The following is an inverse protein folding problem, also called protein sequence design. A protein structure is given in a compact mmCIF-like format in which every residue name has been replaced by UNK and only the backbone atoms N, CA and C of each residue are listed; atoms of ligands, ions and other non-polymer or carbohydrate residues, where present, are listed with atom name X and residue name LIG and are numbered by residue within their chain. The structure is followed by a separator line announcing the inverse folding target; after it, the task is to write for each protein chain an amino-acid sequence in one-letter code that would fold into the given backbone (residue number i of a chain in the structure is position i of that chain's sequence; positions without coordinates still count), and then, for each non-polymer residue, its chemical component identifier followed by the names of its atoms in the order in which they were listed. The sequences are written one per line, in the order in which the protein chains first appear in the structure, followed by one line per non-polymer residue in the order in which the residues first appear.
data_IF_940194079537
#
_entry.id   IF_940194079537
#
_cell.length_a   1.000
_cell.length_b   1.000
_cell.length_c   1.000
_cell.angle_alpha   90.00
_cell.angle_beta   90.00
_cell.angle_gamma   90.00
#
_symmetry.space_group_name_H-M   'P 1'
#
loop_
_entity.id
_entity.type
_entity.pdbx_description
1 polymer ?
#
# COMPACT_ATOMS: atom_id res chain seq x y z
N UNK A 1 33.81 55.93 10.55
CA UNK A 1 33.31 57.09 9.29
C UNK A 1 33.50 55.97 8.36
N UNK A 2 31.99 55.41 8.21
CA UNK A 2 31.94 54.79 6.92
C UNK A 2 32.32 55.02 5.30
N UNK A 3 32.93 54.55 4.62
CA UNK A 3 33.94 54.45 3.37
C UNK A 3 32.69 54.73 2.23
N UNK A 4 32.68 56.27 2.14
CA UNK A 4 31.32 56.39 0.87
C UNK A 4 31.75 56.26 -0.56
N UNK A 5 32.97 55.49 -0.61
CA UNK A 5 33.03 55.38 -2.32
C UNK A 5 31.98 53.80 -2.66
N UNK A 6 31.85 52.91 -1.90
CA UNK A 6 30.80 52.21 -2.27
C UNK A 6 29.33 52.29 -3.34
N UNK A 7 28.67 53.37 -2.94
CA UNK A 7 27.20 53.78 -2.48
C UNK A 7 26.95 54.09 -3.82
N UNK A 8 27.81 54.93 -4.33
CA UNK A 8 28.06 55.93 -5.69
C UNK A 8 28.29 54.58 -7.15
N UNK A 9 29.15 53.22 -6.39
CA UNK A 9 29.12 52.78 -7.79
C UNK A 9 27.76 51.29 -7.66
N UNK A 10 27.30 51.11 -6.76
CA UNK A 10 26.41 50.75 -6.57
C UNK A 10 24.80 51.18 -7.25
N UNK A 11 24.59 52.57 -6.75
CA UNK A 11 23.89 53.15 -7.64
C UNK A 11 23.60 53.12 -9.29
N UNK A 12 25.02 53.60 -9.89
CA UNK A 12 25.55 53.33 -10.97
C UNK A 12 25.19 52.07 -11.47
N UNK A 13 25.16 50.88 -10.84
CA UNK A 13 24.89 49.52 -11.39
C UNK A 13 23.91 49.01 -11.75
N UNK A 14 22.79 49.59 -10.46
CA UNK A 14 21.52 49.36 -10.01
C UNK A 14 20.48 50.53 -11.51
N UNK A 15 20.99 51.50 -11.89
CA UNK A 15 20.14 52.27 -12.99
C UNK A 15 20.60 51.96 -14.32
N UNK A 16 22.10 51.73 -14.51
CA UNK A 16 22.52 51.27 -15.65
C UNK A 16 22.15 49.89 -15.97
N UNK A 17 21.88 48.53 -15.37
CA UNK A 17 21.87 47.21 -15.54
C UNK A 17 20.03 46.45 -15.58
N UNK A 18 19.72 47.55 -14.42
CA UNK A 18 18.39 46.80 -13.82
C UNK A 18 16.82 47.51 -14.42
N UNK A 19 17.68 49.10 -14.52
CA UNK A 19 16.56 49.62 -15.50
C UNK A 19 16.10 48.82 -16.88
N UNK A 20 17.00 48.73 -17.73
CA UNK A 20 16.56 48.31 -18.72
C UNK A 20 16.51 47.43 -19.20
N UNK A 21 17.02 46.21 -17.82
CA UNK A 21 15.85 44.97 -18.05
C UNK A 21 14.40 44.97 -17.08
N UNK A 22 14.13 45.77 -16.96
CA UNK A 22 13.18 46.01 -15.59
C UNK A 22 11.91 46.95 -17.24
N UNK A 23 12.34 47.65 -17.78
CA UNK A 23 11.76 48.09 -18.99
C UNK A 23 11.65 47.16 -20.14
N UNK A 24 12.57 46.18 -20.35
CA UNK A 24 12.52 45.30 -21.47
C UNK A 24 11.66 43.97 -21.28
N UNK A 25 10.76 43.54 -19.74
CA UNK A 25 10.43 42.71 -19.15
C UNK A 25 9.36 43.35 -19.13
N UNK A 26 8.99 44.68 -18.45
CA UNK A 26 7.84 45.26 -19.06
C UNK A 26 7.15 45.71 -20.21
N UNK A 27 8.00 46.01 -21.37
CA UNK A 27 7.74 45.90 -22.49
C UNK A 27 6.59 44.60 -23.32
N UNK A 28 7.72 43.39 -22.97
CA UNK A 28 7.58 42.19 -22.94
C UNK A 28 6.28 41.67 -22.23
N UNK A 29 5.88 41.67 -21.19
CA UNK A 29 4.90 41.64 -20.40
C UNK A 29 3.15 42.69 -21.08
N UNK A 30 3.27 43.49 -21.56
CA UNK A 30 2.48 44.62 -22.15
C UNK A 30 2.42 44.39 -23.58
N UNK A 31 3.32 44.15 -24.17
CA UNK A 31 3.25 43.79 -25.70
C UNK A 31 2.40 42.63 -25.86
N UNK A 32 2.41 41.38 -24.80
CA UNK A 32 1.71 39.84 -24.59
C UNK A 32 0.41 40.16 -24.68
N UNK A 33 0.41 41.14 -23.39
CA UNK A 33 -1.03 41.49 -22.99
C UNK A 33 -1.52 41.94 -24.06
N UNK A 34 -1.25 43.17 -25.35
CA UNK A 34 -1.70 43.71 -26.37
C UNK A 34 -2.06 42.99 -27.10
N UNK A 35 -1.33 41.97 -27.56
CA UNK A 35 -1.49 41.26 -28.86
C UNK A 35 -2.21 39.81 -28.64
N UNK A 36 -2.40 39.27 -27.54
CA UNK A 36 -3.32 38.36 -26.82
C UNK A 36 -4.73 38.81 -26.93
N UNK A 37 -5.01 39.95 -27.42
CA UNK A 37 -6.41 40.47 -27.51
C UNK A 37 -6.92 40.70 -29.05
N UNK A 38 -5.91 40.50 -29.83
CA UNK A 38 -6.36 40.53 -31.19
C UNK A 38 -6.27 38.94 -32.57
N UNK A 39 -6.81 38.18 -30.96
CA UNK A 39 -7.46 37.04 -32.42
C UNK A 39 -8.26 37.86 -33.21
N UNK A 40 -9.17 37.03 -33.97
CA UNK A 40 -10.03 37.62 -34.82
C UNK A 40 -11.31 37.33 -34.05
N UNK A 41 -11.72 38.27 -33.45
CA UNK A 41 -13.29 37.71 -33.09
C UNK A 41 -14.05 38.10 -33.75
N UNK A 42 -14.83 36.94 -34.13
CA UNK A 42 -16.16 37.14 -35.16
C UNK A 42 -17.52 37.75 -34.46
N UNK A 43 -17.05 39.26 -34.94
CA UNK A 43 -18.60 39.86 -34.17
C UNK A 43 -19.52 39.55 -35.18
N UNK A 44 -20.61 38.69 -35.00
CA UNK A 44 -21.78 38.76 -35.88
C UNK A 44 -22.85 39.60 -34.86
N UNK A 45 -23.10 41.01 -35.66
CA UNK A 45 -23.95 41.35 -34.94
C UNK A 45 -25.59 41.58 -36.58
N UNK A 46 -26.29 40.82 -36.03
CA UNK A 46 -27.74 40.73 -36.32
C UNK A 46 -28.53 42.38 -35.68
N UNK A 47 -28.82 43.67 -36.34
CA UNK A 47 -29.04 44.86 -35.86
C UNK A 47 -30.50 44.68 -36.19
N UNK A 48 -31.36 44.81 -35.05
CA UNK A 48 -33.10 44.61 -35.26
C UNK A 48 -33.26 46.26 -35.14
N UNK A 49 -33.47 46.86 -36.08
CA UNK A 49 -33.73 48.07 -36.47
C UNK A 49 -35.67 48.46 -36.68
N UNK A 50 -35.76 48.75 -35.44
CA UNK A 50 -37.23 49.37 -35.74
C UNK A 50 -37.18 51.18 -35.77
N UNK A 51 -37.15 51.51 -36.82
CA UNK A 51 -37.26 52.86 -37.56
C UNK A 51 -38.93 53.98 -36.66
N UNK A 52 -38.11 54.70 -35.77
CA UNK A 52 -39.48 55.65 -35.91
C UNK A 52 -38.53 56.65 -36.60
N UNK A 53 -39.73 57.76 -37.54
CA UNK A 53 -39.23 59.13 -37.95
C UNK A 53 -39.01 59.97 -37.17
N UNK A 54 -38.57 60.91 -37.29
CA UNK A 54 -38.42 62.33 -36.91
C UNK A 54 -37.46 62.18 -35.71
N UNK A 55 -36.33 62.70 -35.06
CA UNK A 55 -35.59 63.99 -34.25
C UNK A 55 -33.84 63.96 -35.04
N UNK A 56 -33.63 64.86 -35.11
CA UNK A 56 -32.39 65.52 -35.17
C UNK A 56 -31.45 65.84 -34.59
N UNK A 57 -31.61 64.71 -33.59
CA UNK A 57 -30.39 64.87 -32.69
C UNK A 57 -30.07 62.80 -32.28
N UNK A 58 -28.83 62.85 -33.32
CA UNK A 58 -28.44 61.56 -33.04
C UNK A 58 -27.21 61.71 -32.16
N UNK A 59 -27.70 61.71 -30.51
CA UNK A 59 -27.41 61.10 -29.76
C UNK A 59 -27.69 59.15 -29.37
N UNK A 60 -26.81 58.46 -30.26
CA UNK A 60 -26.86 57.30 -30.40
C UNK A 60 -26.15 56.86 -28.69
N UNK A 61 -27.44 57.05 -27.69
CA UNK A 61 -26.74 56.31 -26.55
C UNK A 61 -26.82 54.17 -26.98
N UNK A 62 -26.06 53.97 -27.52
CA UNK A 62 -25.74 52.39 -27.73
C UNK A 62 -25.42 51.99 -25.88
N UNK A 63 -26.65 51.47 -25.43
CA UNK A 63 -26.87 50.70 -24.50
C UNK A 63 -26.44 49.89 -24.75
N UNK A 64 -25.09 49.58 -23.73
CA UNK A 64 -24.60 47.92 -23.78
C UNK A 64 -25.17 46.99 -22.38
N UNK A 65 -26.59 47.27 -22.40
CA UNK A 65 -27.04 46.45 -21.12
C UNK A 65 -26.78 45.04 -21.21
N UNK A 66 -26.24 44.67 -22.43
CA UNK A 66 -26.28 43.22 -22.29
C UNK A 66 -25.04 42.84 -23.70
N UNK A 67 -23.76 42.86 -22.88
CA UNK A 67 -22.57 41.91 -23.67
C UNK A 67 -22.95 40.66 -22.98
N UNK A 68 -23.35 39.53 -24.01
CA UNK A 68 -23.05 38.16 -23.75
C UNK A 68 -21.64 37.51 -24.17
N UNK A 69 -20.69 37.69 -23.36
CA UNK A 69 -19.51 36.88 -23.98
C UNK A 69 -19.83 35.31 -24.05
N UNK A 70 -20.22 35.62 -25.74
CA UNK A 70 -20.33 33.66 -26.11
C UNK A 70 -19.76 32.75 -25.35
N UNK A 71 -19.87 31.65 -24.75
CA UNK A 71 -19.01 30.46 -24.09
C UNK A 71 -18.53 29.72 -24.98
N UNK A 72 -17.01 29.17 -24.68
CA UNK A 72 -16.58 28.63 -25.97
C UNK A 72 -16.59 27.35 -25.39
N UNK A 73 -16.54 26.14 -26.46
CA UNK A 73 -16.86 24.73 -25.80
C UNK A 73 -16.05 23.96 -25.29
N UNK A 74 -15.91 23.53 -24.46
CA UNK A 74 -14.83 23.08 -22.89
C UNK A 74 -13.18 22.54 -23.91
N UNK A 75 -13.63 22.04 -25.17
CA UNK A 75 -12.51 21.38 -26.15
C UNK A 75 -11.77 22.33 -26.62
N UNK A 76 -11.88 23.41 -26.87
CA UNK A 76 -11.08 24.51 -26.97
C UNK A 76 -10.17 24.74 -25.95
N UNK A 77 -10.29 24.81 -24.75
CA UNK A 77 -9.27 24.79 -23.98
C UNK A 77 -8.67 23.44 -23.54
N UNK A 78 -9.04 22.34 -23.41
CA UNK A 78 -8.76 21.11 -23.43
C UNK A 78 -7.33 20.32 -24.33
N UNK A 79 -6.79 19.79 -23.68
CA UNK A 79 -5.42 18.86 -24.97
C UNK A 79 -6.70 17.91 -25.44
N UNK A 80 -6.28 17.17 -26.30
CA UNK A 80 -6.21 16.20 -27.25
C UNK A 80 -7.31 14.81 -26.46
N UNK A 81 -8.23 14.42 -26.53
CA UNK A 81 -8.81 13.22 -25.42
C UNK A 81 -8.02 11.88 -25.70
N UNK A 82 -7.53 12.28 -26.70
CA UNK A 82 -6.30 10.34 -27.08
C UNK A 82 -4.87 11.01 -26.45
N UNK A 83 -4.89 11.99 -26.02
CA UNK A 83 -3.94 12.13 -25.28
C UNK A 83 -3.37 11.30 -23.91
N UNK A 84 -2.39 10.83 -23.87
CA UNK A 84 -1.57 9.95 -21.99
C UNK A 84 -1.89 11.15 -21.20
N UNK A 85 -2.58 10.91 -20.29
CA UNK A 85 -2.08 12.02 -18.89
C UNK A 85 -2.50 11.23 -17.91
N UNK A 86 -0.75 11.47 -17.25
CA UNK A 86 -0.48 10.87 -15.85
C UNK A 86 -1.20 12.07 -15.02
N UNK A 87 -1.35 11.34 -14.07
CA UNK A 87 -2.09 12.04 -12.78
C UNK A 87 -1.34 11.28 -11.32
N UNK A 88 -1.32 11.87 -10.17
CA UNK A 88 -1.16 10.91 -8.78
C UNK A 88 -1.91 10.66 -8.30
N UNK A 89 -1.58 10.26 -7.36
CA UNK A 89 -3.01 9.93 -6.19
C UNK A 89 -3.58 10.54 -5.35
N UNK A 90 -3.01 11.47 -5.38
CA UNK A 90 -3.16 12.65 -4.83
C UNK A 90 -4.10 13.77 -5.58
N UNK A 91 -4.06 13.94 -6.29
CA UNK A 91 -4.70 15.16 -7.78
C UNK A 91 -5.59 13.90 -8.08
N UNK A 92 -5.90 12.79 -7.83
CA UNK A 92 -7.17 12.05 -8.40
C UNK A 92 -7.93 12.43 -7.07
N UNK A 93 -7.45 12.53 -5.91
CA UNK A 93 -8.43 12.54 -4.50
C UNK A 93 -8.65 13.97 -4.18
N UNK A 94 -8.00 14.88 -4.13
CA UNK A 94 -8.09 16.09 -4.42
C UNK A 94 -8.92 16.94 -5.37
N UNK A 95 -8.46 16.53 -6.64
CA UNK A 95 -9.48 17.52 -7.87
C UNK A 95 -8.82 18.74 -8.10
N UNK A 96 -7.31 19.28 -7.34
CA UNK A 96 -7.56 20.32 -7.43
C UNK A 96 -7.41 21.12 -9.09
N UNK A 97 -6.46 22.64 -8.69
CA UNK A 97 -6.35 23.44 -9.89
C UNK A 97 -4.66 22.20 -10.35
N UNK A 98 -3.79 22.11 -9.87
CA UNK A 98 -2.80 20.91 -10.64
C UNK A 98 -3.52 19.72 -11.04
N UNK A 99 -4.05 19.30 -10.52
CA UNK A 99 -4.71 18.25 -11.12
C UNK A 99 -5.60 18.53 -12.75
N UNK A 100 -5.91 19.73 -12.56
CA UNK A 100 -7.19 20.47 -13.88
C UNK A 100 -5.89 20.79 -14.83
N UNK A 101 -4.94 21.58 -14.56
CA UNK A 101 -3.78 21.95 -15.46
C UNK A 101 -3.43 20.71 -16.16
N UNK A 102 -2.90 19.40 -15.70
CA UNK A 102 -2.88 18.24 -16.71
C UNK A 102 -3.63 18.15 -17.93
N UNK A 103 -4.92 18.72 -17.92
CA UNK A 103 -5.90 18.67 -18.69
C UNK A 103 -5.79 19.56 -20.22
N UNK A 104 -5.27 21.01 -19.45
CA UNK A 104 -5.51 22.00 -20.19
C UNK A 104 -4.67 22.44 -20.99
N UNK A 105 -5.00 23.05 -21.74
CA UNK A 105 -3.93 23.60 -22.98
C UNK A 105 -2.80 24.34 -22.39
N UNK A 106 -3.50 25.43 -21.58
CA UNK A 106 -2.30 26.35 -21.12
C UNK A 106 -3.16 26.24 -19.68
N UNK A 107 -2.02 25.88 -18.73
CA UNK A 107 -2.22 26.11 -17.03
C UNK A 107 -2.88 27.61 -17.03
N UNK A 108 -4.25 27.25 -15.81
CA UNK A 108 -4.80 28.22 -15.26
C UNK A 108 -5.72 29.05 -16.45
N UNK A 109 -5.84 28.25 -17.57
CA UNK A 109 -6.67 28.59 -18.44
C UNK A 109 -8.60 28.71 -18.12
N UNK A 110 -8.54 27.44 -17.05
CA UNK A 110 -10.15 27.36 -16.50
C UNK A 110 -9.47 26.78 -14.93
N UNK A 111 -10.87 27.56 -13.90
CA UNK A 111 -11.00 26.94 -12.53
C UNK A 111 -11.39 26.26 -12.03
N UNK A 112 -11.04 25.20 -11.07
CA UNK A 112 -11.99 24.07 -10.64
C UNK A 112 -12.73 24.24 -9.74
N UNK A 113 -14.09 24.32 -10.13
CA UNK A 113 -14.92 24.55 -9.25
C UNK A 113 -15.86 26.14 -9.52
N UNK A 114 -15.04 26.61 -10.08
CA UNK A 114 -15.76 27.81 -11.04
C UNK A 114 -16.16 27.66 -12.27
N UNK A 115 -15.21 27.20 -13.10
CA UNK A 115 -15.40 26.95 -14.39
C UNK A 115 -16.19 25.57 -14.84
N UNK A 116 -15.02 24.06 -14.10
CA UNK A 116 -15.70 23.15 -14.24
C UNK A 116 -14.70 22.09 -13.24
N UNK A 117 -15.69 20.81 -13.27
CA UNK A 117 -15.61 20.32 -12.28
C UNK A 117 -14.45 18.84 -12.62
N UNK A 118 -14.12 18.21 -12.07
CA UNK A 118 -13.07 17.08 -12.33
C UNK A 118 -13.96 15.39 -11.67
N UNK A 119 -13.70 14.92 -12.33
CA UNK A 119 -14.36 13.29 -12.37
C UNK A 119 -13.59 12.57 -12.47
N UNK A 120 -12.62 11.22 -11.63
CA UNK A 120 -11.73 10.31 -11.94
C UNK A 120 -12.42 9.23 -12.01
N UNK A 121 -12.38 8.20 -13.20
CA UNK A 121 -12.74 6.80 -13.03
C UNK A 121 -11.19 5.90 -13.45
N UNK A 122 -10.99 5.62 -12.27
CA UNK A 122 -9.43 5.10 -12.56
C UNK A 122 -9.48 3.75 -12.92
N UNK A 123 -10.94 2.77 -12.84
CA UNK A 123 -10.94 1.20 -13.16
C UNK A 123 -11.30 1.83 -15.02
N UNK A 124 -11.57 2.82 -15.40
CA UNK A 124 -12.11 2.65 -16.60
C UNK A 124 -10.50 3.83 -17.59
N UNK A 125 -9.57 3.83 -16.61
CA UNK A 125 -8.37 5.16 -17.23
C UNK A 125 -9.65 6.05 -17.49
N UNK A 126 -10.18 6.89 -17.10
CA UNK A 126 -11.00 7.99 -17.87
C UNK A 126 -11.03 8.84 -16.67
N UNK A 127 -11.19 10.05 -17.13
CA UNK A 127 -11.34 11.47 -16.71
C UNK A 127 -12.53 12.34 -17.29
N UNK A 128 -13.55 12.81 -16.60
CA UNK A 128 -14.62 13.48 -17.17
C UNK A 128 -14.04 15.20 -16.64
N UNK A 129 -14.17 16.09 -17.40
CA UNK A 129 -14.28 17.54 -17.19
C UNK A 129 -15.61 18.46 -17.70
N UNK A 130 -16.33 18.31 -16.66
CA UNK A 130 -18.07 19.11 -16.68
C UNK A 130 -17.57 20.08 -16.24
N UNK A 131 -18.34 21.31 -17.48
CA UNK A 131 -18.39 22.52 -17.19
C UNK A 131 -19.58 23.06 -15.95
N UNK A 132 -19.15 24.23 -14.75
CA UNK A 132 -19.76 24.51 -13.86
C UNK A 132 -21.45 25.14 -14.17
N UNK A 133 -22.87 24.77 -13.81
CA UNK A 133 -23.56 25.40 -14.41
C UNK A 133 -23.81 27.15 -14.50
N UNK A 134 -22.51 28.09 -13.92
CA UNK A 134 -22.88 29.33 -13.93
C UNK A 134 -21.79 29.81 -14.21
N UNK A 135 -20.74 28.77 -14.79
CA UNK A 135 -19.18 29.25 -15.97
C UNK A 135 -19.49 30.35 -16.98
N UNK A 136 -18.65 31.80 -16.97
CA UNK A 136 -19.39 32.42 -17.90
C UNK A 136 -17.95 32.18 -19.15
N UNK A 137 -16.90 31.36 -19.05
CA UNK A 137 -16.14 30.95 -20.03
C UNK A 137 -16.34 29.50 -20.80
N UNK A 138 -16.87 28.68 -20.19
CA UNK A 138 -16.68 27.74 -20.97
C UNK A 138 -18.33 26.87 -21.25
N UNK A 139 -18.70 25.90 -22.02
CA UNK A 139 -19.48 24.99 -21.95
C UNK A 139 -19.51 23.69 -22.40
N UNK A 140 -20.11 22.44 -22.43
CA UNK A 140 -19.83 21.32 -22.50
C UNK A 140 -19.36 20.13 -21.51
N UNK A 141 -18.89 19.46 -22.02
CA UNK A 141 -18.53 18.36 -21.09
C UNK A 141 -17.11 17.79 -22.32
N UNK A 142 -15.93 17.50 -21.42
CA UNK A 142 -14.90 16.57 -22.01
C UNK A 142 -14.15 15.05 -21.75
N UNK A 143 -14.44 14.34 -22.11
CA UNK A 143 -13.82 12.70 -22.19
C UNK A 143 -12.74 12.32 -22.06
N UNK A 144 -11.64 12.48 -21.48
CA UNK A 144 -10.15 12.07 -21.38
C UNK A 144 -10.20 10.01 -21.39
N UNK A 145 -9.55 9.54 -22.17
CA UNK A 145 -9.42 7.75 -21.94
C UNK A 145 -8.62 7.48 -21.99
N UNK A 146 -7.50 8.06 -21.75
CA UNK A 146 -6.46 7.46 -21.68
C UNK A 146 -5.49 8.10 -20.27
N UNK A 147 -6.63 8.09 -19.46
CA UNK A 147 -5.64 8.55 -17.74
C UNK A 147 -4.63 7.89 -17.08
N UNK A 148 -3.48 7.70 -16.86
CA UNK A 148 -3.00 7.02 -16.11
C UNK A 148 -2.43 7.24 -14.63
N UNK A 149 -2.84 6.78 -13.59
CA UNK A 149 -2.29 6.91 -12.12
C UNK A 149 -1.12 6.68 -12.13
N UNK A 150 0.10 7.37 -11.13
CA UNK A 150 1.27 7.64 -11.01
C UNK A 150 1.22 6.45 -9.58
N UNK A 151 2.00 5.51 -9.43
CA UNK A 151 2.28 4.72 -8.74
C UNK A 151 2.93 4.98 -8.13
N UNK A 152 2.95 5.70 -6.84
CA UNK A 152 4.15 6.10 -5.66
C UNK A 152 5.19 4.31 -4.88
N UNK A 153 6.44 4.80 -5.06
CA UNK A 153 7.22 3.95 -4.38
C UNK A 153 7.16 3.50 -2.58
N UNK A 154 7.05 1.73 -2.87
CA UNK A 154 6.85 1.50 -1.78
C UNK A 154 7.65 2.24 -0.43
N UNK A 155 8.48 2.70 -0.28
CA UNK A 155 9.54 3.40 0.49
C UNK A 155 8.78 4.67 1.06
N UNK A 156 7.30 5.11 0.13
CA UNK A 156 7.36 6.10 0.33
C UNK A 156 5.80 5.96 1.80
N UNK A 157 5.40 4.76 1.39
CA UNK A 157 4.69 4.48 2.44
C UNK A 157 5.03 3.50 3.76
N UNK A 158 6.73 2.91 3.93
CA UNK A 158 7.01 2.19 4.40
C UNK A 158 7.71 3.13 5.79
N UNK A 159 8.08 1.90 6.64
CA UNK A 159 9.13 2.98 7.99
C UNK A 159 10.65 2.66 7.36
N UNK A 160 10.86 4.34 7.73
CA UNK A 160 12.39 4.63 7.80
C UNK A 160 12.83 4.66 8.72
N UNK A 161 14.09 4.43 9.27
CA UNK A 161 15.19 3.92 8.34
C UNK A 161 14.86 2.02 8.45
N UNK A 162 14.97 1.54 7.20
CA UNK A 162 14.48 -0.03 7.51
C UNK A 162 15.31 -1.28 8.34
N UNK A 163 15.84 -0.87 8.76
CA UNK A 163 17.06 -1.09 10.64
C UNK A 163 16.56 -1.30 11.39
N UNK A 164 15.43 -0.22 11.47
CA UNK A 164 14.48 -0.35 12.61
C UNK A 164 13.77 -1.93 13.22
N UNK A 165 13.74 -1.99 14.60
CA UNK A 165 13.48 -3.30 15.17
C UNK A 165 11.68 -3.33 14.90
N UNK A 166 11.68 -4.77 14.08
CA UNK A 166 10.30 -4.94 13.92
C UNK A 166 9.99 -6.20 14.27
N UNK A 167 9.17 -6.46 15.44
CA UNK A 167 8.48 -7.86 15.94
C UNK A 167 7.15 -8.37 15.65
N UNK A 168 7.10 -9.95 15.09
CA UNK A 168 6.24 -10.11 14.49
C UNK A 168 6.22 -11.58 15.12
N UNK A 169 5.19 -12.24 15.18
CA UNK A 169 4.73 -13.92 15.67
C UNK A 169 4.92 -14.94 14.92
N UNK A 170 5.14 -15.53 15.33
CA UNK A 170 5.28 -17.10 14.23
C UNK A 170 3.83 -17.29 13.72
N UNK A 171 2.69 -17.09 13.78
CA UNK A 171 1.91 -17.55 13.37
C UNK A 171 1.65 -16.02 12.19
N UNK A 172 1.77 -15.04 12.36
CA UNK A 172 1.83 -13.78 11.46
C UNK A 172 3.30 -13.75 10.38
N UNK A 173 4.14 -14.46 10.64
CA UNK A 173 5.18 -14.52 9.71
C UNK A 173 4.60 -15.77 8.62
N UNK A 174 3.54 -16.52 8.87
CA UNK A 174 3.37 -17.88 8.10
C UNK A 174 2.13 -17.37 7.54
N UNK A 175 1.24 -16.67 7.75
CA UNK A 175 0.22 -16.09 7.74
C UNK A 175 -0.51 -14.79 7.70
N UNK A 176 0.22 -14.21 6.79
CA UNK A 176 0.08 -12.46 6.86
C UNK A 176 -1.29 -12.04 6.99
N UNK A 177 -1.59 -11.04 7.88
CA UNK A 177 -2.20 -9.94 7.68
C UNK A 177 -2.27 -8.87 7.86
N UNK A 178 -3.51 -8.13 7.30
CA UNK A 178 -3.27 -6.59 7.20
C UNK A 178 -2.49 -6.48 8.59
N UNK A 179 -2.79 -6.32 9.82
CA UNK A 179 -1.95 -6.31 10.90
C UNK A 179 -0.87 -6.53 10.62
N UNK A 180 -0.33 -7.42 10.11
CA UNK A 180 1.34 -7.88 10.24
C UNK A 180 1.71 -6.71 9.16
N UNK A 181 1.24 -6.25 8.27
CA UNK A 181 1.90 -5.40 7.29
C UNK A 181 1.93 -4.29 7.72
N UNK A 182 0.51 -3.29 8.36
CA UNK A 182 0.65 -2.20 9.53
C UNK A 182 1.83 -1.96 10.21
N UNK A 183 2.42 -3.14 10.48
CA UNK A 183 4.00 -3.14 11.13
C UNK A 183 5.08 -2.46 10.76
N UNK A 184 5.12 -2.61 9.43
CA UNK A 184 5.98 -2.18 8.30
C UNK A 184 5.76 -0.76 7.65
N UNK A 185 4.50 -0.44 7.63
CA UNK A 185 3.67 1.05 6.96
C UNK A 185 4.30 2.13 8.34
N UNK A 186 4.22 3.52 7.91
CA UNK A 186 4.85 4.39 8.34
C UNK A 186 3.20 4.86 9.04
N UNK A 187 2.07 4.88 8.35
CA UNK A 187 0.62 4.99 8.77
C UNK A 187 -0.20 3.48 8.42
N UNK A 188 -0.87 2.87 9.41
CA UNK A 188 -1.47 2.19 9.31
C UNK A 188 -2.71 1.92 8.25
N UNK A 189 -2.92 1.03 7.62
CA UNK A 189 -4.02 1.22 6.49
C UNK A 189 -3.85 1.93 5.52
N UNK A 190 -2.60 2.28 4.70
CA UNK A 190 -2.38 3.26 3.59
C UNK A 190 -2.12 2.40 2.56
N UNK A 191 -2.04 0.87 2.64
CA UNK A 191 -1.57 -0.11 1.65
C UNK A 191 -2.44 -1.35 2.63
N UNK A 192 -3.47 -2.29 1.38
CA UNK A 192 -4.20 -3.34 1.63
C UNK A 192 -3.29 -4.22 1.18
N UNK A 193 -3.04 -5.46 2.38
CA UNK A 193 -2.37 -6.85 1.70
C UNK A 193 -3.01 -7.49 0.91
N UNK A 194 -2.53 -8.68 -0.26
CA UNK A 194 -2.88 -8.97 -1.69
C UNK A 194 -3.40 -8.02 -2.70
N UNK A 195 -4.41 -6.65 -1.69
CA UNK A 195 -4.41 -5.64 -3.14
C UNK A 195 -3.47 -5.30 -3.44
N UNK A 196 -2.55 -4.25 -2.63
CA UNK A 196 -1.37 -3.72 -3.14
C UNK A 196 -0.10 -4.10 -2.80
N UNK A 197 -0.50 -4.86 -1.54
CA UNK A 197 1.41 -5.30 -1.40
C UNK A 197 1.00 -7.04 -0.98
N UNK A 198 2.03 -7.46 -1.34
CA UNK A 198 2.33 -8.89 -0.23
C UNK A 198 3.64 -8.90 0.62
N UNK A 199 3.81 -9.72 1.82
CA UNK A 199 4.74 -9.59 2.65
C UNK A 199 5.57 -11.03 2.64
N UNK A 200 6.94 -11.24 2.76
CA UNK A 200 7.78 -12.60 3.09
C UNK A 200 8.64 -12.32 3.68
N UNK A 201 8.97 -13.14 4.46
CA UNK A 201 10.04 -13.44 5.68
C UNK A 201 10.82 -14.39 5.56
N UNK A 202 12.12 -13.87 5.68
CA UNK A 202 13.34 -14.70 5.67
C UNK A 202 13.71 -15.06 7.24
N UNK A 203 13.37 -15.92 7.61
CA UNK A 203 13.59 -15.64 9.37
C UNK A 203 15.11 -16.39 9.53
N UNK A 204 15.61 -16.58 8.88
CA UNK A 204 17.09 -16.91 8.87
C UNK A 204 17.97 -15.56 8.73
N UNK A 205 17.84 -14.73 7.68
CA UNK A 205 18.50 -13.57 7.86
C UNK A 205 17.98 -12.04 8.10
N UNK A 206 16.64 -12.74 9.27
CA UNK A 206 15.91 -11.97 10.33
C UNK A 206 15.55 -10.47 9.50
N UNK A 207 14.81 -11.13 8.09
CA UNK A 207 14.51 -9.63 7.25
C UNK A 207 12.97 -10.37 6.67
N UNK A 208 12.11 -9.23 6.28
CA UNK A 208 11.38 -9.03 5.55
C UNK A 208 11.22 -8.23 4.39
N UNK A 209 10.58 -9.07 3.42
CA UNK A 209 10.70 -8.06 2.12
C UNK A 209 8.80 -7.69 1.92
N UNK A 210 8.59 -6.36 1.73
CA UNK A 210 7.13 -5.56 1.20
C UNK A 210 7.39 -5.27 -0.53
N UNK A 211 6.64 -5.89 -1.07
CA UNK A 211 6.63 -5.68 -2.28
C UNK A 211 5.45 -5.22 -3.13
N UNK A 212 5.44 -4.93 -3.79
CA UNK A 212 3.86 -4.24 -4.38
C UNK A 212 3.05 -5.48 -5.24
N UNK A 213 2.08 -5.89 -4.59
CA UNK A 213 0.73 -6.33 -5.64
C UNK A 213 1.28 -6.46 -7.29
N UNK A 214 1.16 -7.55 -8.06
CA UNK A 214 1.27 -6.89 -9.54
C UNK A 214 -0.02 -6.22 -10.38
N UNK A 215 -1.08 -5.76 -9.39
CA UNK A 215 -2.24 -5.18 -10.12
C UNK A 215 -2.55 -4.16 -9.26
N UNK A 216 -1.22 -4.05 -8.34
CA UNK A 216 -1.60 -2.48 -7.73
C UNK A 216 -1.76 -1.39 -8.14
N UNK A 217 -2.84 -0.44 -7.65
CA UNK A 217 -3.01 0.92 -8.25
C UNK A 217 -2.27 1.97 -7.41
N UNK A 218 -1.60 1.70 -6.14
CA UNK A 218 -1.39 2.80 -5.22
C UNK A 218 0.21 2.16 -5.55
N UNK A 219 0.95 1.11 -5.16
CA UNK A 219 2.53 1.17 -5.18
C UNK A 219 2.97 0.62 -6.05
N UNK A 220 4.45 0.68 -6.17
CA UNK A 220 5.19 -0.33 -7.42
C UNK A 220 6.79 -0.23 -6.40
N UNK A 221 7.56 -0.98 -6.45
CA UNK A 221 8.85 -1.72 -6.05
C UNK A 221 8.52 -2.58 -4.80
N UNK A 222 9.79 -2.53 -4.42
CA UNK A 222 10.13 -3.73 -3.29
C UNK A 222 10.92 -2.89 -2.37
N UNK A 223 10.80 -3.37 -0.77
CA UNK A 223 11.54 -2.62 0.35
C UNK A 223 11.84 -3.94 1.44
N UNK A 224 12.93 -3.95 1.28
CA UNK A 224 13.60 -4.57 2.41
C UNK A 224 13.83 -4.34 4.05
N UNK A 225 13.58 -4.92 4.87
CA UNK A 225 13.27 -4.67 6.19
C UNK A 225 14.79 -5.76 6.78
N UNK A 226 15.76 -4.90 7.70
CA UNK A 226 16.87 -6.12 7.43
C UNK A 226 16.88 -6.77 9.35
N UNK A 227 15.77 -5.61 10.56
CA UNK A 227 16.08 -5.83 11.63
C UNK A 227 14.56 -6.81 12.01
N UNK A 228 14.09 -7.89 11.35
CA UNK A 228 12.83 -8.07 11.56
C UNK A 228 13.25 -9.35 12.37
N UNK A 229 12.54 -9.75 13.78
CA UNK A 229 12.29 -10.96 15.26
C UNK A 229 11.05 -11.31 14.68
N UNK A 230 10.98 -12.58 14.11
CA UNK A 230 10.50 -13.98 14.68
C UNK A 230 9.74 -14.30 16.21
N UNK A 231 8.71 -14.26 17.31
CA UNK A 231 8.71 -14.44 18.30
C UNK A 231 8.02 -16.25 17.90
N UNK A 232 9.00 -16.97 18.45
CA UNK A 232 8.23 -18.05 18.97
C UNK A 232 7.21 -18.31 19.97
N UNK A 233 6.69 -19.02 20.08
CA UNK A 233 5.71 -19.25 21.15
C UNK A 233 6.70 -20.23 22.40
N UNK A 234 5.92 -20.11 23.30
CA UNK A 234 7.10 -20.91 24.66
C UNK A 234 6.31 -22.66 24.21
N UNK A 235 7.25 -23.54 25.04
CA UNK A 235 6.27 -24.52 24.50
C UNK A 235 5.35 -24.91 25.55
N UNK A 236 4.97 -24.27 26.60
CA UNK A 236 3.70 -24.31 27.61
C UNK A 236 2.66 -24.08 26.99
N UNK A 237 2.78 -23.38 26.07
CA UNK A 237 1.88 -22.34 25.06
C UNK A 237 0.65 -23.76 23.88
N UNK A 238 1.63 -24.29 23.60
CA UNK A 238 1.91 -25.91 22.60
C UNK A 238 1.70 -26.98 23.31
N UNK A 239 2.16 -27.46 24.43
CA UNK A 239 1.86 -28.45 25.17
C UNK A 239 0.79 -28.71 26.12
N UNK A 240 0.14 -29.66 27.23
CA UNK A 240 -0.81 -30.01 27.26
C UNK A 240 -0.21 -29.27 29.16
N UNK A 241 -1.46 -29.22 30.47
CA UNK A 241 -1.37 -29.02 31.14
C UNK A 241 0.37 -30.03 32.32
N UNK A 242 1.54 -29.22 32.73
CA UNK A 242 2.20 -30.32 33.52
C UNK A 242 1.76 -30.85 34.35
N UNK A 243 0.33 -31.08 35.10
CA UNK A 243 -0.03 -31.55 36.01
C UNK A 243 -1.12 -32.67 35.31
N UNK A 244 -1.44 -32.63 34.30
CA UNK A 244 -2.07 -33.95 33.29
C UNK A 244 -1.44 -35.06 33.49
N UNK A 245 -1.82 -36.32 34.01
CA UNK A 245 -1.37 -37.38 33.65
C UNK A 245 -0.99 -37.53 31.88
N UNK A 246 -0.41 -38.16 31.73
CA UNK A 246 -0.24 -38.24 30.39
C UNK A 246 0.64 -39.95 30.46
N UNK A 247 0.26 -40.94 29.31
CA UNK A 247 0.73 -42.62 29.78
C UNK A 247 1.21 -42.78 28.64
N UNK A 248 2.07 -43.38 28.66
CA UNK A 248 3.10 -43.50 27.59
C UNK A 248 3.55 -45.12 27.59
N UNK A 249 3.85 -45.77 26.69
CA UNK A 249 4.28 -47.09 26.54
C UNK A 249 5.27 -47.33 26.50
N UNK A 250 6.48 -48.34 26.86
CA UNK A 250 7.97 -49.02 27.53
C UNK A 250 8.26 -48.65 26.12
N UNK A 251 7.56 -48.87 24.92
CA UNK A 251 8.19 -48.81 23.44
C UNK A 251 8.30 -47.14 23.11
N UNK A 252 7.17 -46.39 23.34
CA UNK A 252 7.75 -44.69 23.33
C UNK A 252 8.44 -44.14 24.23
N UNK A 253 8.62 -44.94 25.58
CA UNK A 253 10.15 -44.10 26.04
C UNK A 253 11.12 -44.41 25.19
N UNK A 254 11.46 -45.99 24.87
CA UNK A 254 12.71 -46.10 23.93
C UNK A 254 12.81 -45.12 22.92
N UNK A 255 11.96 -45.09 22.09
CA UNK A 255 12.27 -44.66 20.29
C UNK A 255 11.65 -43.01 20.51
N UNK A 256 11.42 -42.70 21.47
CA UNK A 256 11.09 -41.00 22.04
C UNK A 256 10.46 -40.81 20.69
N UNK A 257 9.36 -41.32 20.22
CA UNK A 257 9.11 -40.83 18.69
C UNK A 257 8.37 -39.94 18.29
N UNK A 258 7.27 -39.65 17.22
CA UNK A 258 6.80 -38.34 17.38
C UNK A 258 5.36 -39.09 17.90
N UNK A 259 4.79 -40.42 18.37
CA UNK A 259 3.74 -40.86 18.76
C UNK A 259 3.88 -40.13 20.30
N UNK A 260 4.90 -40.59 21.01
CA UNK A 260 5.14 -40.24 22.28
C UNK A 260 5.18 -38.70 22.31
N UNK A 261 5.91 -37.68 21.47
CA UNK A 261 6.05 -36.40 21.82
C UNK A 261 4.23 -35.99 21.63
N UNK A 262 3.21 -36.19 20.92
CA UNK A 262 2.08 -36.14 20.13
C UNK A 262 0.88 -36.34 21.78
N UNK A 263 1.55 -37.32 22.54
CA UNK A 263 0.69 -37.31 23.69
C UNK A 263 0.78 -36.32 24.84
N UNK A 264 1.72 -35.49 24.82
CA UNK A 264 2.14 -34.21 25.69
C UNK A 264 1.42 -32.87 25.13
N UNK A 265 1.22 -32.89 24.13
CA UNK A 265 0.91 -31.48 22.60
C UNK A 265 -0.65 -31.46 22.95
N UNK A 266 -1.08 -29.88 22.74
CA UNK A 266 -2.34 -30.23 22.84
C UNK A 266 -2.86 -30.36 21.56
N UNK A 267 -2.47 -30.32 20.43
CA UNK A 267 -2.75 -30.49 19.48
C UNK A 267 -1.30 -31.73 18.52
N UNK A 268 -1.80 -33.04 18.54
CA UNK A 268 -0.98 -33.88 17.65
C UNK A 268 -0.34 -33.19 16.10
N UNK A 269 1.13 -33.55 15.88
CA UNK A 269 1.85 -32.77 14.94
C UNK A 269 2.10 -30.98 15.33
N UNK A 270 1.48 -30.41 16.50
CA UNK A 270 1.79 -29.18 16.28
C UNK A 270 3.47 -28.55 16.12
N UNK A 271 4.04 -29.79 16.65
CA UNK A 271 5.65 -30.21 17.12
C UNK A 271 6.09 -31.39 16.23
N UNK A 272 7.14 -30.98 15.59
CA UNK A 272 7.82 -32.25 14.71
C UNK A 272 8.79 -32.81 15.74
N UNK A 273 9.48 -33.75 16.28
CA UNK A 273 10.22 -34.61 17.14
C UNK A 273 11.38 -34.52 16.35
N UNK A 274 12.51 -33.93 16.97
CA UNK A 274 13.68 -33.10 16.38
C UNK A 274 14.27 -32.56 15.93
N UNK A 275 12.85 -31.89 14.84
CA UNK A 275 13.18 -30.62 14.06
C UNK A 275 12.84 -29.50 15.32
N UNK A 276 11.46 -29.55 15.95
CA UNK A 276 10.70 -28.32 16.48
C UNK A 276 11.23 -28.68 18.40
N UNK A 277 10.88 -30.07 18.82
CA UNK A 277 11.43 -30.57 20.03
C UNK A 277 12.24 -32.23 20.49
N UNK A 278 12.33 -31.89 21.34
CA UNK A 278 12.63 -33.61 22.04
C UNK A 278 12.22 -34.01 23.00
N UNK A 279 11.99 -35.12 23.46
CA UNK A 279 11.60 -35.73 24.31
C UNK A 279 12.71 -36.32 25.85
N UNK A 280 12.95 -36.06 26.53
CA UNK A 280 13.47 -36.71 27.70
C UNK A 280 12.40 -37.68 28.61
N UNK A 281 12.53 -38.86 28.84
CA UNK A 281 11.77 -39.56 29.87
C UNK A 281 12.61 -39.94 31.18
N UNK A 282 12.27 -39.36 32.66
CA UNK A 282 13.02 -39.81 33.80
C UNK A 282 11.51 -40.98 34.06
N UNK A 283 11.69 -41.91 34.12
CA UNK A 283 10.98 -43.32 34.19
C UNK A 283 10.86 -43.68 35.77
N UNK A 284 12.03 -43.06 36.43
CA UNK A 284 12.48 -43.21 37.83
C UNK A 284 11.57 -42.42 38.99
N UNK A 285 11.31 -40.94 38.02
CA UNK A 285 10.77 -39.97 38.88
C UNK A 285 9.03 -39.62 38.69
N UNK A 286 9.14 -40.64 37.49
CA UNK A 286 7.46 -40.27 36.42
C UNK A 286 7.53 -38.99 36.06
N UNK A 287 8.77 -38.74 35.75
CA UNK A 287 8.95 -37.19 34.66
C UNK A 287 9.39 -37.24 33.20
N UNK A 288 8.63 -36.38 32.49
CA UNK A 288 8.72 -36.23 30.96
C UNK A 288 9.39 -34.92 30.98
N UNK A 289 10.19 -34.61 30.08
CA UNK A 289 10.70 -33.25 29.72
C UNK A 289 10.88 -32.74 28.29
N UNK A 290 9.86 -31.71 27.52
CA UNK A 290 10.29 -31.73 26.19
C UNK A 290 10.67 -30.21 25.96
N UNK A 291 11.56 -30.32 25.43
CA UNK A 291 12.62 -28.96 24.86
C UNK A 291 12.43 -29.01 23.38
N UNK A 292 12.31 -27.27 23.24
CA UNK A 292 12.53 -27.21 22.02
C UNK A 292 13.81 -26.94 21.75
N UNK A 293 14.29 -27.08 20.35
CA UNK A 293 15.48 -27.38 19.52
C UNK A 293 15.91 -26.01 19.06
N UNK A 294 17.35 -26.12 19.26
CA UNK A 294 17.68 -24.81 19.21
C UNK A 294 17.39 -23.84 17.88
N UNK A 295 17.47 -25.00 16.45
CA UNK A 295 17.07 -24.28 15.49
C UNK A 295 15.54 -24.36 14.88
N UNK A 296 14.13 -24.66 16.14
CA UNK A 296 13.25 -24.59 16.18
C UNK A 296 12.44 -23.56 15.29
N UNK A 297 11.79 -23.68 14.44
CA UNK A 297 10.87 -22.74 13.84
C UNK A 297 9.48 -22.51 15.04
N UNK A 298 8.81 -23.51 15.44
CA UNK A 298 7.60 -22.94 15.97
C UNK A 298 7.57 -23.22 17.44
N UNK A 299 8.63 -23.19 17.91
CA UNK A 299 8.77 -23.41 19.60
C UNK A 299 9.85 -22.18 19.99
N UNK A 300 9.90 -21.99 21.45
CA UNK A 300 11.18 -22.02 22.23
C UNK A 300 11.05 -22.65 23.89
N UNK A 301 11.94 -22.61 24.90
CA UNK A 301 11.81 -22.96 25.98
C UNK A 301 11.75 -24.27 26.15
N UNK A 302 11.46 -24.94 27.11
CA UNK A 302 12.02 -26.51 28.11
C UNK A 302 10.42 -26.39 29.00
N UNK A 303 9.80 -27.45 28.82
CA UNK A 303 8.28 -28.04 29.78
C UNK A 303 8.77 -29.09 30.73
N UNK A 304 8.50 -29.57 31.81
CA UNK A 304 8.53 -30.42 32.60
C UNK A 304 7.15 -30.88 33.25
N UNK A 305 6.88 -32.18 32.70
CA UNK A 305 5.62 -33.14 33.22
C UNK A 305 6.19 -33.83 33.96
N UNK A 306 5.23 -33.98 35.25
CA UNK A 306 6.11 -34.52 36.56
C UNK A 306 4.73 -35.78 37.15
N UNK A 307 3.61 -36.05 36.10
CA UNK A 307 2.81 -37.08 36.37
C UNK A 307 2.65 -38.15 34.98
N UNK A 308 3.78 -38.60 34.57
CA UNK A 308 4.07 -39.70 33.41
C UNK A 308 3.81 -41.21 33.99
N UNK A 309 3.54 -41.64 33.21
CA UNK A 309 3.02 -43.51 33.76
C UNK A 309 3.36 -44.06 32.51
N UNK A 310 4.17 -45.20 32.74
CA UNK A 310 4.33 -46.19 31.63
C UNK A 310 3.61 -47.38 31.48
N UNK A 311 2.99 -47.45 30.86
CA UNK A 311 2.30 -48.97 30.66
C UNK A 311 3.20 -49.97 30.74
N UNK A 312 3.18 -50.70 31.02
CA UNK A 312 3.75 -52.29 30.85
C UNK A 312 3.18 -53.26 29.77
N UNK A 313 4.00 -53.68 28.43
CA UNK A 313 3.14 -54.60 28.16
C UNK A 313 3.35 -56.02 28.40
N UNK A 314 2.17 -56.33 29.11
CA UNK A 314 2.02 -58.00 29.51
C UNK A 314 2.80 -58.90 28.19
N UNK A 315 3.99 -59.45 28.64
CA UNK A 315 4.48 -60.53 27.43
C UNK A 315 3.71 -61.24 27.62
N UNK A 316 2.92 -61.84 26.50
CA UNK A 316 2.21 -63.11 26.41
C UNK A 316 3.02 -64.31 26.30
N UNK A 317 3.15 -65.00 27.59
CA UNK A 317 3.90 -66.17 27.65
C UNK A 317 3.41 -67.14 26.63
N UNK A 318 3.66 -67.43 25.25
CA UNK A 318 3.29 -68.61 24.48
C UNK A 318 3.72 -69.53 25.22
N UNK A 319 2.96 -71.06 25.59
CA UNK A 319 2.70 -71.78 25.74
C UNK A 319 3.60 -72.86 24.89
N UNK A 320 5.11 -73.18 24.99
CA UNK A 320 5.52 -73.98 24.32
C UNK A 320 5.04 -75.90 25.21
N UNK A 321 3.67 -76.26 24.89
CA UNK A 321 3.60 -78.08 24.86
C UNK A 321 4.70 -78.21 23.94
N UNK A 322 5.85 -79.15 24.17
CA UNK A 322 6.49 -80.08 23.24
C UNK A 322 5.62 -81.25 22.95
N UNK A 323 6.60 -81.63 21.61
CA UNK A 323 5.74 -82.65 21.18
C UNK A 323 5.73 -84.18 21.90
N UNK A 324 4.75 -84.78 22.39
CA UNK A 324 4.47 -86.30 22.75
C UNK A 324 3.94 -87.00 21.39
N UNK A 325 4.50 -87.58 21.02
CA UNK A 325 4.16 -88.90 19.95
C UNK A 325 3.96 -89.60 20.93
N UNK A 326 2.38 -90.39 20.98
CA UNK A 326 2.19 -91.72 21.97
C UNK A 326 0.79 -91.92 20.53
N UNK A 327 1.36 -92.96 19.82
CA UNK A 327 0.40 -93.60 18.89
C UNK A 327 0.98 -95.57 19.19
N UNK A 328 0.97 -96.23 20.13
CA UNK A 328 0.73 -97.97 19.90
C UNK A 328 -0.48 -98.23 20.32
N UNK A 329 -1.05 -98.85 19.51
CA UNK A 329 -1.95 -100.42 19.43
C UNK A 329 -3.36 -100.62 20.25
N UNK A 330 -4.41 -100.97 20.15
CA UNK A 330 -5.27 -101.88 20.17
C UNK A 330 -6.27 -102.32 19.51
N UNK A 331 -6.23 -103.32 18.40
CA UNK A 331 -6.71 -104.67 18.69
C UNK A 331 -8.27 -104.69 19.38
N UNK A 332 -8.76 -105.48 17.89
CA UNK A 332 -10.20 -105.26 18.26
C UNK A 332 -10.89 -105.95 16.60
#
# INVERSE_FOLDING_TARGET
MPNFKNKKRQLLFLTSCLLPLFLFFFNMFFFNIVHAQNGPYYFKRKPTTTAKPDSTTLQDSVDFTAVTVEKQDLSNFTKPTTETITVTQAEVTSKDQNALNKFLKQDGSLTVGTDVTITFNANERKATLAVVANSTKAQGSVVFTNVTVEKQDLSTFTKTPTDQAITVTQAESTNPTQATVNKFLKTADKLTINTDVTITFNTNERKATLTAAPNSTKAQGSVDFTAVTVEKPALNTLTKPTTETITVTQAEVTSKDQNALNKFLKQAGSLTVNTDATIEFDTTNKKATITATPNSTQAKGSVVFTNVTVEKQEKKRGNNIGNIKVFFKNIG
#
